data_IF_188708296830
#
_entry.id   IF_188708296830
#
_cell.length_a   1.000
_cell.length_b   1.000
_cell.length_c   1.000
_cell.angle_alpha   90.00
_cell.angle_beta   90.00
_cell.angle_gamma   90.00
#
_symmetry.space_group_name_H-M   'P 1'
#
loop_
_entity.id
_entity.type
_entity.pdbx_description
1 polymer ?
#
# COMPACT_ATOMS: atom_id res chain seq x y z
N UNK A 1 20.50 6.15 -16.00
CA UNK A 1 19.29 5.69 -15.89
C UNK A 1 19.17 7.17 -14.73
N UNK A 2 17.75 7.64 -15.34
CA UNK A 2 17.26 8.36 -14.10
C UNK A 2 16.33 7.65 -12.55
N UNK A 3 16.78 7.88 -11.00
CA UNK A 3 16.57 7.65 -10.36
C UNK A 3 15.87 8.83 -9.58
N UNK A 4 14.15 8.64 -9.59
CA UNK A 4 13.79 9.34 -8.18
C UNK A 4 13.51 8.95 -6.94
N UNK A 5 13.41 9.70 -5.99
CA UNK A 5 13.55 9.47 -4.17
C UNK A 5 12.87 10.38 -3.96
N UNK A 6 12.30 8.77 -2.37
CA UNK A 6 10.98 9.77 -1.73
C UNK A 6 11.03 8.74 -0.34
N UNK A 7 11.02 9.17 0.39
CA UNK A 7 10.77 8.29 1.99
C UNK A 7 9.47 8.76 2.55
N UNK A 8 8.85 7.81 3.73
CA UNK A 8 8.20 8.09 4.71
C UNK A 8 8.56 8.99 5.77
N UNK A 9 9.54 9.48 5.80
CA UNK A 9 10.14 10.57 6.89
C UNK A 9 10.52 11.48 6.14
N UNK A 10 10.68 12.66 6.33
CA UNK A 10 11.82 14.04 6.33
C UNK A 10 13.21 13.64 6.77
N UNK A 11 13.66 13.84 5.23
CA UNK A 11 15.25 13.47 5.21
C UNK A 11 16.30 14.19 4.84
N UNK A 12 17.10 13.72 4.45
CA UNK A 12 18.52 14.86 4.00
C UNK A 12 18.95 13.42 2.68
N UNK A 13 19.25 13.87 1.86
CA UNK A 13 19.83 12.61 0.81
C UNK A 13 21.20 13.28 0.13
N UNK A 14 21.74 12.16 0.13
CA UNK A 14 23.05 12.44 -0.35
C UNK A 14 23.51 11.41 -0.86
N UNK A 15 24.32 11.67 -2.33
CA UNK A 15 24.49 10.70 -3.55
C UNK A 15 26.27 11.08 -3.52
N UNK A 16 26.76 9.56 -3.24
CA UNK A 16 28.24 9.51 -3.18
C UNK A 16 29.20 10.38 -2.15
N UNK A 17 28.57 10.52 -1.31
CA UNK A 17 28.52 11.96 0.01
C UNK A 17 28.40 13.56 -0.49
N UNK A 18 27.65 13.73 -1.51
CA UNK A 18 27.21 15.33 -1.76
C UNK A 18 25.90 15.40 -1.89
N UNK A 19 25.70 15.92 -1.21
CA UNK A 19 24.20 16.73 -0.59
C UNK A 19 23.32 17.16 -1.81
N UNK A 20 22.09 16.46 -2.01
CA UNK A 20 21.00 16.92 -2.73
C UNK A 20 19.77 17.31 -2.38
N UNK A 21 19.69 17.10 -1.35
CA UNK A 21 18.72 18.18 -0.48
C UNK A 21 17.75 17.10 0.12
N UNK A 22 16.47 18.10 0.57
CA UNK A 22 15.51 16.90 1.25
C UNK A 22 14.46 16.11 0.59
N UNK A 23 14.11 14.76 0.80
CA UNK A 23 13.45 14.10 0.66
C UNK A 23 11.98 14.44 1.47
N UNK A 24 10.27 14.45 1.03
CA UNK A 24 9.59 14.88 2.37
C UNK A 24 8.64 15.71 1.05
N UNK A 25 9.12 16.56 0.68
CA UNK A 25 8.10 17.64 0.13
C UNK A 25 8.07 17.44 -1.63
N UNK A 26 9.02 17.01 -2.07
CA UNK A 26 8.95 17.02 -3.64
C UNK A 26 9.95 15.94 -3.90
N UNK A 27 10.08 15.75 -4.87
CA UNK A 27 10.60 14.86 -5.59
C UNK A 27 11.93 15.30 -6.04
N UNK A 28 12.90 14.44 -5.82
CA UNK A 28 14.81 14.06 -6.21
C UNK A 28 14.88 13.42 -7.36
N UNK A 29 15.65 14.03 -8.01
CA UNK A 29 16.09 12.77 -9.07
C UNK A 29 17.49 13.09 -9.14
N UNK A 30 18.24 12.35 -10.04
CA UNK A 30 19.43 12.54 -10.27
C UNK A 30 19.62 11.35 -11.46
N UNK A 31 20.54 11.45 -12.59
CA UNK A 31 20.58 10.41 -13.66
C UNK A 31 22.40 9.79 -13.02
N UNK A 32 22.23 8.23 -13.02
CA UNK A 32 22.99 7.71 -12.34
C UNK A 32 23.28 6.22 -13.18
N UNK A 33 24.83 6.41 -13.17
CA UNK A 33 25.30 4.82 -13.93
C UNK A 33 24.94 3.71 -13.28
N UNK A 34 24.06 3.11 -13.62
CA UNK A 34 24.11 1.60 -12.72
C UNK A 34 25.42 0.54 -12.67
N UNK A 35 26.43 0.50 -13.06
CA UNK A 35 27.72 -0.03 -13.28
C UNK A 35 28.93 0.73 -12.00
N UNK A 36 28.26 2.06 -11.97
CA UNK A 36 29.08 3.01 -11.38
C UNK A 36 29.27 2.86 -9.33
N UNK A 37 28.53 1.93 -9.04
CA UNK A 37 28.13 1.99 -7.61
C UNK A 37 27.82 3.20 -6.74
N UNK A 38 26.78 4.02 -6.97
CA UNK A 38 26.32 4.79 -6.15
C UNK A 38 25.63 4.50 -4.80
N UNK A 39 26.72 5.25 -3.93
CA UNK A 39 26.66 5.37 -2.64
C UNK A 39 25.43 6.35 -2.15
N UNK A 40 23.81 5.89 -1.94
CA UNK A 40 22.90 6.77 -1.50
C UNK A 40 22.50 6.62 0.26
N UNK A 41 22.69 8.07 0.56
CA UNK A 41 22.19 7.69 1.66
C UNK A 41 21.20 8.99 2.56
N UNK A 42 19.94 8.61 2.92
CA UNK A 42 19.09 8.73 3.56
C UNK A 42 18.88 8.99 5.43
N UNK A 43 19.27 10.47 5.80
CA UNK A 43 19.75 10.55 7.07
C UNK A 43 17.95 11.38 7.33
N UNK A 44 17.34 10.86 8.42
CA UNK A 44 16.33 11.41 8.79
C UNK A 44 16.61 12.32 9.92
N UNK A 45 15.87 13.33 9.49
CA UNK A 45 15.37 14.56 10.35
C UNK A 45 15.08 14.15 11.68
N UNK A 46 14.23 13.19 11.96
CA UNK A 46 14.04 12.65 13.44
C UNK A 46 15.25 11.91 13.85
N UNK A 47 15.79 12.02 14.76
CA UNK A 47 17.33 11.67 15.64
C UNK A 47 16.68 10.23 15.90
N UNK A 48 15.74 9.70 16.47
CA UNK A 48 15.25 8.93 16.61
C UNK A 48 15.49 7.45 15.81
N UNK A 49 15.51 7.63 14.77
CA UNK A 49 15.53 6.38 13.40
C UNK A 49 17.51 6.73 13.10
N UNK A 50 17.80 5.71 12.64
CA UNK A 50 19.09 5.83 12.27
C UNK A 50 19.06 6.11 10.31
N UNK A 51 19.91 6.76 10.07
CA UNK A 51 19.76 6.83 8.57
C UNK A 51 20.17 5.30 7.27
N UNK A 52 19.50 5.45 6.23
CA UNK A 52 19.41 4.46 5.34
C UNK A 52 20.16 4.30 4.75
N UNK A 53 21.19 3.44 4.25
CA UNK A 53 22.18 3.62 3.49
C UNK A 53 22.00 2.68 2.47
N UNK A 54 22.53 2.94 0.98
CA UNK A 54 21.89 1.94 -0.09
C UNK A 54 23.32 2.22 -0.96
N UNK A 55 23.40 1.12 -1.35
CA UNK A 55 24.47 1.04 -2.95
C UNK A 55 23.58 1.14 -4.38
N UNK A 56 23.56 2.24 -4.97
CA UNK A 56 22.71 1.99 -6.03
C UNK A 56 23.91 1.62 -7.27
N UNK A 57 22.99 0.11 -7.49
CA UNK A 57 24.05 -0.72 -8.34
C UNK A 57 22.56 -1.39 -9.27
N UNK A 58 23.04 -2.26 -10.07
CA UNK A 58 21.74 -3.60 -11.12
C UNK A 58 21.13 -4.01 -10.02
N UNK A 59 22.11 -4.73 -8.93
CA UNK A 59 21.43 -5.60 -8.52
C UNK A 59 20.25 -5.30 -7.32
N UNK A 60 20.43 -4.34 -7.07
CA UNK A 60 19.29 -3.14 -6.17
C UNK A 60 17.97 -3.09 -6.77
N UNK A 61 18.20 -2.67 -7.96
CA UNK A 61 16.77 -2.50 -9.03
C UNK A 61 15.93 -3.45 -8.61
N UNK A 62 16.67 -4.90 -8.84
CA UNK A 62 15.55 -6.34 -8.53
C UNK A 62 15.22 -6.39 -7.76
N UNK A 63 16.24 -6.43 -6.84
CA UNK A 63 16.11 -7.32 -5.56
C UNK A 63 16.27 -6.31 -4.16
N UNK A 64 15.52 -5.19 -4.05
CA UNK A 64 15.93 -4.26 -2.94
C UNK A 64 15.74 -4.34 -1.69
N UNK A 65 16.28 -4.17 -0.37
CA UNK A 65 16.11 -4.06 0.56
C UNK A 65 14.72 -3.95 1.29
N UNK A 66 14.48 -4.95 2.31
CA UNK A 66 13.06 -5.56 3.05
C UNK A 66 12.49 -3.32 3.20
N UNK A 67 13.22 -2.58 3.65
CA UNK A 67 12.52 -1.29 4.06
C UNK A 67 12.93 -0.18 2.84
N UNK A 68 12.52 -0.60 1.64
CA UNK A 68 12.79 0.13 -0.09
C UNK A 68 12.25 -0.47 -0.96
N UNK A 69 10.85 0.15 -1.15
CA UNK A 69 10.24 0.32 -2.97
C UNK A 69 10.95 0.65 -3.89
N UNK A 70 10.95 -0.37 -4.79
CA UNK A 70 11.50 0.25 -6.49
C UNK A 70 10.28 0.34 -7.06
N UNK A 71 9.85 1.47 -7.95
CA UNK A 71 9.05 1.42 -8.53
C UNK A 71 9.57 2.01 -10.49
N UNK A 72 9.49 1.00 -11.30
CA UNK A 72 9.92 0.94 -12.60
C UNK A 72 8.99 1.78 -13.16
N UNK A 73 9.26 2.46 -14.23
CA UNK A 73 8.58 3.76 -15.24
C UNK A 73 9.06 3.35 -16.57
N UNK A 74 10.08 2.20 -16.82
CA UNK A 74 10.48 1.79 -18.38
C UNK A 74 11.38 3.04 -19.00
N UNK A 75 11.54 4.28 -18.56
CA UNK A 75 12.26 5.52 -18.60
C UNK A 75 13.08 5.72 -17.48
N UNK A 76 12.81 5.80 -16.16
CA UNK A 76 12.85 6.08 -14.95
C UNK A 76 12.58 5.10 -14.07
N UNK A 77 13.16 5.33 -12.87
CA UNK A 77 13.03 4.08 -11.52
C UNK A 77 12.76 5.39 -10.31
N UNK A 78 11.83 5.14 -9.51
CA UNK A 78 11.26 5.80 -8.60
C UNK A 78 12.12 4.82 -7.00
N UNK A 79 12.54 5.15 -5.76
CA UNK A 79 12.72 4.65 -4.97
C UNK A 79 12.00 5.41 -3.93
N UNK A 80 11.36 4.36 -3.05
CA UNK A 80 11.05 5.12 -1.93
C UNK A 80 11.59 4.35 -0.50
N UNK A 81 11.80 5.14 0.16
CA UNK A 81 12.40 4.54 1.44
C UNK A 81 11.11 4.56 2.70
N UNK A 82 10.56 3.47 2.84
CA UNK A 82 9.31 2.98 3.17
C UNK A 82 9.35 3.40 4.82
N UNK A 83 10.82 2.53 5.28
CA UNK A 83 10.93 2.75 6.90
C UNK A 83 12.39 2.82 7.43
N UNK A 84 12.25 3.22 8.27
CA UNK A 84 13.52 4.00 8.92
C UNK A 84 13.89 2.96 10.24
N UNK A 85 15.15 2.37 10.35
CA UNK A 85 15.50 1.43 12.01
C UNK A 85 15.39 2.65 12.99
N UNK A 86 15.05 1.73 14.10
CA UNK A 86 14.91 3.11 14.94
C UNK A 86 16.38 3.15 15.90
N UNK A 87 16.82 4.21 16.08
CA UNK A 87 18.26 4.40 17.03
C UNK A 87 18.03 3.18 18.31
N UNK A 88 17.05 3.79 19.13
CA UNK A 88 16.71 2.95 20.34
C UNK A 88 16.72 1.24 19.95
N UNK A 89 17.35 0.74 20.74
CA UNK A 89 17.35 -1.40 20.76
C UNK A 89 17.31 -2.17 21.59
N UNK A 90 16.68 -0.99 22.98
CA UNK A 90 16.41 -2.01 24.47
C UNK A 90 14.94 -2.72 23.68
N UNK A 91 14.69 -3.67 24.80
CA UNK A 91 13.60 -4.77 24.72
C UNK A 91 12.48 -4.06 25.90
N UNK A 92 11.69 -3.28 25.84
CA UNK A 92 10.48 -3.07 26.38
C UNK A 92 8.94 -3.89 26.03
N UNK A 93 8.33 -4.78 27.40
CA UNK A 93 7.37 -5.19 26.97
C UNK A 93 5.98 -4.44 26.83
N UNK A 94 5.18 -3.87 25.92
CA UNK A 94 4.35 -2.65 25.99
C UNK A 94 2.74 -4.15 26.67
N UNK A 95 2.74 -4.69 25.80
CA UNK A 95 1.48 -5.38 26.30
C UNK A 95 1.95 -7.22 26.56
N UNK A 96 0.79 -7.42 27.02
CA UNK A 96 1.40 -9.10 27.66
C UNK A 96 -0.06 -10.19 27.54
N UNK A 97 -0.62 -10.70 27.25
CA UNK A 97 -2.05 -11.37 27.38
C UNK A 97 -1.68 -12.81 27.28
N UNK A 98 -2.82 -13.36 27.97
CA UNK A 98 -3.10 -14.58 27.64
C UNK A 98 -4.92 -15.20 26.74
N UNK A 99 -4.56 -15.83 25.84
CA UNK A 99 -5.74 -16.08 24.94
C UNK A 99 -5.67 -16.61 24.21
N UNK A 100 -6.59 -17.82 23.54
CA UNK A 100 -6.98 -18.38 22.75
C UNK A 100 -5.56 -19.67 23.31
N UNK A 101 -5.38 -19.84 24.48
CA UNK A 101 -4.11 -21.05 24.80
C UNK A 101 -2.68 -20.18 24.27
N UNK A 102 -2.85 -19.41 23.75
CA UNK A 102 -1.56 -18.77 23.34
C UNK A 102 -1.34 -17.88 24.37
N UNK A 103 0.41 -17.54 24.74
CA UNK A 103 0.84 -15.97 25.06
C UNK A 103 0.80 -15.40 24.37
N UNK A 104 0.21 -13.77 24.14
CA UNK A 104 0.66 -12.94 23.56
C UNK A 104 1.71 -11.54 23.74
N UNK A 105 2.36 -11.43 23.01
CA UNK A 105 3.17 -10.44 23.80
C UNK A 105 3.54 -9.17 22.85
N UNK A 106 3.63 -8.46 23.32
CA UNK A 106 3.68 -7.11 22.34
C UNK A 106 4.97 -6.06 22.58
N UNK A 107 6.40 -6.08 22.18
CA UNK A 107 7.12 -5.80 23.12
C UNK A 107 7.94 -4.79 21.72
N UNK A 108 9.06 -3.67 22.24
CA UNK A 108 9.27 -2.70 21.40
C UNK A 108 10.48 -3.17 21.96
N UNK A 109 11.57 -3.13 20.63
CA UNK A 109 12.60 -4.04 20.17
C UNK A 109 13.28 -3.25 18.57
N UNK A 110 13.82 -1.98 18.50
CA UNK A 110 13.85 -1.29 17.32
C UNK A 110 13.01 -1.37 16.13
N UNK A 111 11.50 -1.35 16.58
CA UNK A 111 10.26 -1.39 16.04
C UNK A 111 9.52 -2.10 17.21
N UNK A 112 8.27 -2.10 16.49
CA UNK A 112 6.98 -3.05 17.41
C UNK A 112 7.20 -4.34 16.82
N UNK A 113 7.42 -5.28 18.25
CA UNK A 113 7.22 -6.43 17.75
C UNK A 113 6.07 -7.28 18.07
N UNK A 114 5.64 -8.33 17.85
CA UNK A 114 4.84 -9.41 18.27
C UNK A 114 5.24 -10.77 18.34
N UNK A 115 4.91 -11.20 19.50
CA UNK A 115 5.52 -12.49 20.02
C UNK A 115 4.15 -13.75 20.22
N UNK A 116 4.35 -14.49 19.44
CA UNK A 116 2.48 -15.36 20.05
C UNK A 116 3.40 -16.93 20.03
N UNK A 117 3.47 -17.34 21.82
CA UNK A 117 3.34 -18.64 22.02
C UNK A 117 2.91 -19.56 22.12
N UNK A 118 2.91 -20.77 21.66
CA UNK A 118 2.02 -21.94 22.20
C UNK A 118 2.17 -23.19 22.46
N UNK A 119 2.29 -24.21 22.99
CA UNK A 119 2.76 -25.64 23.40
C UNK A 119 3.21 -25.81 22.24
N UNK A 120 2.98 -25.87 21.20
CA UNK A 120 3.51 -26.28 20.14
C UNK A 120 3.79 -25.61 18.86
N UNK A 121 4.02 -24.32 19.28
CA UNK A 121 4.89 -23.39 18.12
C UNK A 121 5.09 -22.03 18.99
N UNK A 122 5.74 -21.40 18.24
CA UNK A 122 5.93 -19.42 18.19
C UNK A 122 6.11 -18.85 17.16
N UNK A 123 5.70 -18.12 16.66
CA UNK A 123 5.46 -16.87 15.87
C UNK A 123 6.13 -15.48 16.41
N UNK A 124 6.54 -14.92 15.48
CA UNK A 124 7.15 -13.59 16.00
C UNK A 124 6.90 -12.41 14.45
N UNK A 125 6.54 -11.26 14.58
CA UNK A 125 6.55 -10.31 13.35
C UNK A 125 6.60 -8.90 13.70
N UNK A 126 7.75 -7.89 12.95
CA UNK A 126 7.87 -6.91 13.08
C UNK A 126 5.74 -6.06 12.77
N UNK A 127 5.85 -5.42 13.76
CA UNK A 127 4.32 -4.80 13.54
C UNK A 127 4.45 -2.99 13.24
N UNK A 128 3.33 -2.56 12.77
CA UNK A 128 3.37 -0.55 12.10
C UNK A 128 3.02 -0.06 13.86
N UNK A 129 4.10 0.78 13.44
CA UNK A 129 4.30 2.12 14.71
C UNK A 129 3.09 1.90 15.75
N UNK A 130 2.00 2.01 14.99
CA UNK A 130 0.62 2.21 15.45
C UNK A 130 0.25 1.18 16.78
N UNK A 131 0.65 -0.41 16.44
CA UNK A 131 0.34 -1.32 17.48
C UNK A 131 1.45 -1.05 18.95
N UNK A 132 1.97 -0.05 18.85
CA UNK A 132 2.36 0.57 20.27
C UNK A 132 1.18 -0.14 21.64
N UNK A 133 0.14 0.79 21.04
CA UNK A 133 -0.84 0.81 21.90
C UNK A 133 -2.01 0.01 21.68
N UNK A 134 -1.52 -1.21 21.14
CA UNK A 134 -2.68 -1.61 20.79
C UNK A 134 -3.37 -3.22 21.81
N UNK A 135 -4.64 -2.93 21.39
CA UNK A 135 -5.29 -4.09 22.42
C UNK A 135 -5.25 -5.66 21.85
N UNK A 136 -5.02 -6.81 22.79
CA UNK A 136 -4.70 -8.17 23.06
C UNK A 136 -6.12 -8.49 23.39
N UNK A 137 -6.74 -8.80 22.23
CA UNK A 137 -7.89 -9.86 23.06
C UNK A 137 -8.04 -10.84 21.99
N UNK A 138 -9.88 -11.32 22.43
CA UNK A 138 -9.81 -12.44 22.11
C UNK A 138 -11.41 -12.97 21.28
N UNK A 139 -11.93 -12.88 20.31
CA UNK A 139 -12.99 -12.86 19.61
C UNK A 139 -13.67 -14.31 18.85
N UNK A 140 -15.24 -14.42 18.72
CA UNK A 140 -15.49 -15.17 18.06
C UNK A 140 -15.74 -15.08 16.98
N UNK A 141 -15.09 -16.15 15.59
CA UNK A 141 -15.50 -15.65 14.39
C UNK A 141 -15.98 -17.70 13.58
N UNK A 142 -16.99 -17.37 12.97
CA UNK A 142 -17.24 -18.53 12.91
C UNK A 142 -17.51 -19.76 13.55
N UNK A 143 -18.01 -19.60 14.98
CA UNK A 143 -18.02 -20.40 15.99
C UNK A 143 -16.49 -20.95 16.86
N UNK A 144 -15.39 -20.26 15.76
CA UNK A 144 -13.78 -20.38 16.57
C UNK A 144 -13.42 -19.13 17.17
N UNK A 145 -13.06 -19.25 18.30
CA UNK A 145 -11.99 -18.18 18.96
C UNK A 145 -10.60 -17.80 18.16
N UNK A 146 -10.90 -16.64 18.05
CA UNK A 146 -9.21 -16.15 17.69
C UNK A 146 -9.12 -15.16 18.30
N UNK A 147 -7.15 -14.92 18.33
CA UNK A 147 -6.48 -13.73 18.25
C UNK A 147 -6.70 -12.50 17.97
N UNK A 148 -7.05 -11.48 18.21
CA UNK A 148 -6.77 -10.29 17.42
C UNK A 148 -6.07 -8.93 18.05
N UNK A 149 -5.49 -8.09 17.29
CA UNK A 149 -4.86 -7.28 18.18
C UNK A 149 -5.24 -6.17 16.94
N UNK A 150 -5.54 -4.92 17.92
CA UNK A 150 -6.91 -3.85 17.40
C UNK A 150 -5.57 -2.57 17.87
N UNK A 151 -5.12 -1.75 17.16
CA UNK A 151 -4.28 -0.02 17.32
C UNK A 151 -5.02 0.65 16.48
N UNK A 152 -6.00 1.71 17.62
CA UNK A 152 -6.45 3.08 16.99
C UNK A 152 -5.41 3.79 16.16
N UNK A 153 -6.19 4.31 15.25
CA UNK A 153 -4.87 4.86 13.60
C UNK A 153 -5.55 6.19 13.38
N UNK A 154 -6.55 7.76 14.00
CA UNK A 154 -7.11 8.86 13.51
C UNK A 154 -8.77 7.90 13.95
N UNK A 155 -9.23 8.02 12.46
CA UNK A 155 -10.58 7.62 13.01
C UNK A 155 -10.52 6.30 12.22
N UNK A 156 -9.35 5.72 11.78
CA UNK A 156 -9.02 4.20 11.42
C UNK A 156 -8.87 3.69 12.86
N UNK A 157 -9.06 1.90 12.42
CA UNK A 157 -8.11 1.02 12.87
C UNK A 157 -7.51 -0.39 12.75
N UNK A 158 -6.10 -0.73 13.01
CA UNK A 158 -5.92 -1.79 12.29
C UNK A 158 -5.78 -2.77 13.42
N UNK A 159 -6.11 -3.54 12.36
CA UNK A 159 -6.79 -4.60 12.83
C UNK A 159 -6.36 -5.77 12.05
N UNK A 160 -5.40 -6.35 12.90
CA UNK A 160 -4.71 -7.80 12.38
C UNK A 160 -5.62 -8.91 13.28
N UNK A 161 -6.02 -9.92 13.10
CA UNK A 161 -6.78 -11.14 13.82
C UNK A 161 -5.42 -12.81 13.57
N UNK A 162 -5.15 -13.56 14.15
CA UNK A 162 -4.08 -14.64 14.58
C UNK A 162 -5.61 -15.74 14.85
N UNK A 163 -5.07 -16.89 14.36
CA UNK A 163 -5.38 -18.64 14.69
C UNK A 163 -3.84 -19.44 15.41
N UNK A 164 -3.78 -18.93 16.60
CA UNK A 164 -2.95 -18.89 16.66
C UNK A 164 -1.12 -18.59 16.89
N UNK A 165 -0.56 -19.19 15.93
CA UNK A 165 0.82 -18.79 15.10
C UNK A 165 0.22 -18.18 14.06
N UNK A 166 -1.00 -18.51 13.11
CA UNK A 166 -0.74 -18.37 11.64
C UNK A 166 -1.61 -16.98 11.51
N UNK A 167 -1.12 -16.18 10.91
CA UNK A 167 -2.42 -14.65 10.64
C UNK A 167 -3.36 -15.41 9.48
N UNK A 168 -4.34 -14.73 10.04
CA UNK A 168 -5.91 -14.78 9.05
C UNK A 168 -5.85 -13.41 8.33
N UNK A 169 -5.80 -12.24 9.18
CA UNK A 169 -6.68 -10.89 8.49
C UNK A 169 -5.62 -9.77 9.12
N UNK A 170 -5.16 -8.82 7.99
CA UNK A 170 -4.82 -7.81 8.29
C UNK A 170 -5.38 -6.42 7.31
N UNK A 171 -5.61 -6.02 7.65
CA UNK A 171 -6.34 -4.27 7.52
C UNK A 171 -6.24 -3.82 8.48
N UNK A 172 -6.25 -2.52 7.60
CA UNK A 172 -6.79 -1.29 7.99
C UNK A 172 -8.30 -0.71 8.20
N UNK A 173 -9.40 -0.57 8.94
CA UNK A 173 -10.82 -0.47 9.22
C UNK A 173 -11.69 0.56 9.62
N UNK A 174 -12.80 0.79 9.40
CA UNK A 174 -12.71 1.92 9.44
C UNK A 174 -13.83 1.33 11.04
N UNK A 175 -14.34 -0.23 10.59
CA UNK A 175 -15.21 -0.65 11.57
C UNK A 175 -15.11 -2.03 11.18
N UNK A 176 -15.47 -3.32 12.62
CA UNK A 176 -15.42 -4.48 12.30
C UNK A 176 -16.90 -4.95 13.14
N UNK A 177 -17.06 -6.07 12.89
CA UNK A 177 -18.09 -6.93 13.81
C UNK A 177 -17.49 -8.59 13.67
N UNK A 178 -17.27 -9.31 14.74
CA UNK A 178 -16.91 -10.81 14.86
C UNK A 178 -18.85 -11.51 15.45
N UNK A 179 -18.65 -12.30 14.13
CA UNK A 179 -20.03 -13.37 14.90
C UNK A 179 -19.82 -14.23 13.52
N UNK A 180 -20.57 -14.70 13.15
CA UNK A 180 -21.09 -15.53 12.05
C UNK A 180 -19.94 -15.58 10.77
N UNK A 181 -19.64 -14.54 10.59
CA UNK A 181 -18.81 -13.82 9.34
C UNK A 181 -17.88 -12.98 10.63
N UNK A 182 -16.39 -12.33 9.93
CA UNK A 182 -15.77 -11.32 9.89
C UNK A 182 -16.32 -10.38 9.22
N UNK A 183 -17.61 -9.15 9.77
CA UNK A 183 -17.80 -8.25 9.12
C UNK A 183 -16.59 -6.79 8.85
N UNK A 184 -15.68 -6.47 8.10
CA UNK A 184 -15.40 -5.22 7.71
C UNK A 184 -15.60 -3.93 7.14
N UNK A 185 -15.25 -3.21 7.78
CA UNK A 185 -15.44 -1.55 6.64
C UNK A 185 -14.44 -1.13 6.45
N UNK A 186 -13.94 -0.39 5.01
CA UNK A 186 -12.66 -0.13 4.93
C UNK A 186 -13.09 1.00 4.10
N UNK A 187 -12.15 2.61 4.34
CA UNK A 187 -12.26 3.22 3.62
C UNK A 187 -10.60 3.25 2.67
N UNK A 188 -11.16 3.69 0.94
CA UNK A 188 -10.07 3.86 0.04
C UNK A 188 -9.92 5.14 0.09
N UNK A 189 -8.67 5.95 0.45
CA UNK A 189 -7.93 7.37 0.24
C UNK A 189 -7.85 7.43 -1.11
N UNK A 190 -9.02 7.74 -2.31
CA UNK A 190 -9.32 7.88 -3.29
C UNK A 190 -9.64 9.32 -3.88
N UNK A 191 -10.36 9.61 -5.31
CA UNK A 191 -10.69 10.44 -5.61
C UNK A 191 -12.30 10.71 -5.01
N UNK A 192 -13.09 9.41 -5.02
CA UNK A 192 -14.64 9.23 -4.35
C UNK A 192 -14.79 8.93 -3.72
N UNK A 193 -13.41 8.54 -2.76
CA UNK A 193 -13.86 7.98 -1.22
C UNK A 193 -14.31 7.16 -1.18
N UNK A 194 -14.22 5.86 -1.40
CA UNK A 194 -14.72 4.69 -1.57
C UNK A 194 -14.84 3.81 -0.10
N UNK A 195 -16.22 3.27 0.02
CA UNK A 195 -16.26 2.36 1.38
C UNK A 195 -16.59 0.89 0.49
N UNK A 196 -15.67 0.19 1.08
CA UNK A 196 -16.32 -1.25 1.18
C UNK A 196 -16.38 -1.68 2.28
N UNK A 197 -17.81 -2.33 2.39
CA UNK A 197 -18.57 -3.48 3.69
C UNK A 197 -17.86 -4.92 2.68
N UNK A 198 -17.60 -5.56 3.58
CA UNK A 198 -16.71 -7.10 3.60
C UNK A 198 -16.91 -7.73 4.23
N UNK A 199 -17.77 -9.16 3.92
CA UNK A 199 -17.86 -10.04 5.05
C UNK A 199 -16.88 -11.06 4.14
N UNK A 200 -16.30 -11.63 5.63
CA UNK A 200 -15.17 -13.19 5.54
C UNK A 200 -15.91 -14.21 6.20
N UNK A 201 -15.99 -15.02 5.78
CA UNK A 201 -16.24 -16.23 6.24
C UNK A 201 -14.89 -17.02 6.61
N UNK A 202 -14.84 -17.74 8.10
CA UNK A 202 -13.91 -18.69 8.08
C UNK A 202 -13.75 -19.92 7.51
N UNK A 203 -13.24 -20.19 7.16
CA UNK A 203 -13.42 -21.85 5.98
C UNK A 203 -11.97 -22.55 6.11
N UNK A 204 -11.89 -23.72 6.39
CA UNK A 204 -10.31 -24.74 6.30
C UNK A 204 -9.28 -23.97 7.12
N UNK A 205 -9.62 -22.75 8.36
CA UNK A 205 -8.73 -22.24 9.05
C UNK A 205 -8.14 -21.19 8.20
N UNK A 206 -8.95 -20.01 7.19
CA UNK A 206 -8.41 -19.12 6.51
C UNK A 206 -10.04 -18.32 6.24
N UNK A 207 -9.64 -16.99 6.29
CA UNK A 207 -10.74 -16.38 5.50
C UNK A 207 -11.05 -16.43 3.90
N UNK A 208 -12.25 -16.31 3.61
CA UNK A 208 -12.58 -16.44 2.42
C UNK A 208 -13.44 -15.40 2.48
N UNK A 209 -13.61 -14.42 1.25
CA UNK A 209 -14.38 -13.40 1.29
C UNK A 209 -15.71 -13.88 0.76
N UNK A 210 -16.94 -13.42 1.33
CA UNK A 210 -18.08 -14.29 1.31
C UNK A 210 -19.19 -13.04 0.58
N UNK A 211 -19.01 -11.94 1.17
CA UNK A 211 -19.67 -10.45 0.61
C UNK A 211 -18.21 -9.41 0.35
N UNK A 212 -18.97 -8.62 -0.48
CA UNK A 212 -17.87 -7.74 -0.92
C UNK A 212 -18.92 -6.52 -1.70
N UNK A 213 -19.28 -5.10 -0.85
CA UNK A 213 -20.28 -4.12 -1.43
C UNK A 213 -19.28 -3.10 -1.50
N UNK A 214 -18.90 -1.81 -2.69
CA UNK A 214 -18.52 -0.80 -2.25
C UNK A 214 -19.46 0.38 -2.90
N UNK A 215 -19.70 1.14 -1.98
CA UNK A 215 -20.23 2.43 -2.47
C UNK A 215 -19.04 4.24 -2.19
N UNK A 216 -19.78 5.09 -2.84
CA UNK A 216 -18.68 6.08 -2.90
C UNK A 216 -19.26 7.03 -1.71
N UNK A 217 -18.30 7.87 -1.36
CA UNK A 217 -18.87 8.77 -0.27
C UNK A 217 -20.00 9.72 -0.70
N UNK A 218 -20.86 10.29 0.12
CA UNK A 218 -22.15 10.70 0.40
C UNK A 218 -21.68 12.05 -1.09
N UNK A 219 -22.92 12.74 -1.92
CA UNK A 219 -22.76 13.55 -2.51
C UNK A 219 -21.64 13.51 -3.56
N UNK A 220 -21.00 12.08 -4.10
CA UNK A 220 -19.92 12.17 -4.77
C UNK A 220 -20.67 12.31 -5.91
N UNK A 221 -20.76 13.31 -7.29
CA UNK A 221 -21.10 13.18 -8.45
C UNK A 221 -20.13 12.83 -9.64
N UNK A 222 -19.88 11.98 -10.15
CA UNK A 222 -18.94 11.33 -11.07
C UNK A 222 -18.90 12.49 -12.52
N UNK A 223 -20.67 12.72 -12.92
CA UNK A 223 -19.65 13.86 -14.02
C UNK A 223 -19.55 15.15 -13.95
N UNK A 224 -19.79 15.70 -12.70
CA UNK A 224 -18.90 16.84 -12.54
C UNK A 224 -17.71 16.70 -11.84
N UNK A 225 -16.98 16.07 -12.34
CA UNK A 225 -15.33 15.78 -12.06
C UNK A 225 -14.99 16.36 -13.40
N UNK A 226 -13.52 17.10 -12.94
CA UNK A 226 -12.78 17.40 -14.10
C UNK A 226 -12.04 16.31 -14.63
N UNK A 227 -12.15 15.89 -15.87
CA UNK A 227 -11.85 15.32 -16.91
C UNK A 227 -10.68 15.28 -16.85
N UNK A 228 -9.69 15.91 -16.08
CA UNK A 228 -8.20 15.44 -15.63
C UNK A 228 -8.32 14.74 -14.39
N UNK A 229 -9.72 14.46 -13.82
CA UNK A 229 -9.19 13.22 -12.72
C UNK A 229 -10.07 12.29 -12.83
N UNK A 230 -11.05 12.39 -14.56
CA UNK A 230 -11.37 11.11 -14.73
C UNK A 230 -10.87 10.01 -15.15
N UNK A 231 -9.90 9.46 -14.89
CA UNK A 231 -8.58 8.45 -15.28
C UNK A 231 -8.56 7.92 -14.03
N UNK A 232 -8.42 8.92 -12.75
CA UNK A 232 -8.07 8.49 -11.14
C UNK A 232 -9.22 7.49 -10.85
N UNK A 233 -10.17 8.37 -11.26
CA UNK A 233 -11.59 7.77 -10.52
C UNK A 233 -11.91 6.57 -11.33
N UNK A 234 -12.25 6.58 -12.46
CA UNK A 234 -12.34 5.08 -13.05
C UNK A 234 -11.53 4.20 -12.65
N UNK A 235 -9.33 4.12 -13.02
CA UNK A 235 -9.08 3.44 -12.24
C UNK A 235 -9.03 2.54 -10.91
N UNK A 236 -9.69 4.00 -9.90
CA UNK A 236 -9.37 3.79 -8.09
C UNK A 236 -10.63 3.07 -8.21
N UNK A 237 -11.91 3.49 -8.98
CA UNK A 237 -13.31 2.60 -8.60
C UNK A 237 -13.10 1.05 -9.22
N UNK A 238 -12.59 0.91 -10.19
CA UNK A 238 -11.82 -0.28 -10.69
C UNK A 238 -11.34 -1.55 -9.91
N UNK A 239 -10.23 -0.58 -9.39
CA UNK A 239 -9.43 -1.28 -8.31
C UNK A 239 -10.02 -1.64 -6.97
N UNK A 240 -11.08 -0.56 -6.43
CA UNK A 240 -11.97 -1.18 -5.04
C UNK A 240 -12.81 -1.73 -5.60
N UNK A 241 -13.63 -2.27 -6.91
CA UNK A 241 -14.48 -3.38 -7.37
C UNK A 241 -15.85 -2.59 -6.90
N UNK A 242 -15.59 -1.72 -7.46
CA UNK A 242 -17.04 -0.21 -7.07
C UNK A 242 -17.24 -0.50 -8.83
N UNK A 243 -18.62 0.07 -8.61
CA UNK A 243 -19.56 0.49 -10.00
C UNK A 243 -18.91 1.42 -11.29
N UNK A 244 -17.65 0.49 -11.63
CA UNK A 244 -16.50 1.73 -12.85
C UNK A 244 -17.63 1.86 -14.09
N UNK A 245 -17.99 1.11 -14.44
CA UNK A 245 -19.14 1.14 -15.45
C UNK A 245 -19.95 2.79 -15.42
N UNK A 246 -20.38 3.15 -15.03
CA UNK A 246 -20.20 4.60 -14.85
C UNK A 246 -19.88 5.68 -15.27
N UNK A 247 -18.85 5.94 -15.25
CA UNK A 247 -17.22 6.20 -16.56
C UNK A 247 -17.27 5.63 -17.75
N UNK A 248 -18.23 5.13 -18.31
CA UNK A 248 -17.85 4.46 -19.86
C UNK A 248 -18.36 4.61 -20.58
N UNK A 249 -18.61 4.77 -22.05
CA UNK A 249 -19.75 5.27 -22.99
C UNK A 249 -20.55 3.91 -23.14
N UNK A 250 -21.69 4.23 -23.60
CA UNK A 250 -22.31 2.74 -23.75
C UNK A 250 -21.60 1.86 -24.91
N UNK A 251 -21.00 2.46 -25.66
CA UNK A 251 -20.29 1.63 -26.53
C UNK A 251 -19.27 0.75 -25.81
N UNK A 252 -18.64 1.21 -24.68
CA UNK A 252 -17.49 0.79 -24.08
C UNK A 252 -18.24 -0.47 -22.83
N UNK A 253 -19.46 -0.28 -21.95
CA UNK A 253 -20.07 -0.79 -21.25
C UNK A 253 -20.11 -2.49 -21.77
N UNK A 254 -20.50 -2.51 -23.28
CA UNK A 254 -20.60 -4.03 -23.57
C UNK A 254 -19.34 -4.42 -23.40
N UNK A 255 -18.19 -4.21 -23.34
CA UNK A 255 -17.26 -4.57 -23.05
C UNK A 255 -16.33 -4.50 -21.82
N UNK A 256 -16.98 -3.74 -21.07
CA UNK A 256 -16.86 -3.53 -19.26
C UNK A 256 -15.86 -5.15 -19.01
N UNK A 257 -16.80 -6.46 -19.27
CA UNK A 257 -15.92 -7.42 -18.54
C UNK A 257 -14.47 -8.03 -19.07
N UNK A 258 -14.05 -7.67 -20.20
CA UNK A 258 -12.82 -7.82 -20.61
C UNK A 258 -12.23 -6.93 -20.04
N UNK A 259 -12.06 -5.99 -19.32
CA UNK A 259 -11.27 -4.74 -18.80
C UNK A 259 -10.00 -5.49 -17.94
N UNK A 260 -10.67 -6.43 -17.23
CA UNK A 260 -9.91 -7.06 -15.96
C UNK A 260 -8.84 -7.88 -16.73
N UNK A 261 -9.22 -8.77 -17.57
CA UNK A 261 -8.06 -9.42 -18.28
C UNK A 261 -7.15 -8.23 -19.44
N UNK A 262 -7.61 -7.35 -19.83
CA UNK A 262 -6.78 -6.04 -20.21
C UNK A 262 -6.30 -5.09 -19.17
N UNK A 263 -6.39 -4.61 -18.54
CA UNK A 263 -5.80 -4.09 -17.03
C UNK A 263 -5.09 -5.11 -16.52
N UNK A 264 -5.26 -6.40 -16.19
CA UNK A 264 -4.48 -7.20 -15.20
C UNK A 264 -4.64 -6.93 -13.86
N UNK A 265 -4.01 -7.60 -13.06
CA UNK A 265 -4.04 -7.34 -11.59
C UNK A 265 -2.92 -6.61 -10.89
N UNK A 266 -3.10 -5.05 -11.19
CA UNK A 266 -2.94 -3.89 -10.36
C UNK A 266 -2.59 -3.69 -9.48
N UNK A 267 -1.94 -3.18 -8.19
CA UNK A 267 -2.02 -3.11 -6.83
C UNK A 267 -2.54 -1.64 -6.15
N UNK A 268 -2.25 -0.59 -7.39
CA UNK A 268 -2.37 0.78 -6.71
C UNK A 268 -2.46 1.53 -7.88
N UNK A 269 -2.62 3.07 -7.85
CA UNK A 269 -3.12 3.58 -9.25
C UNK A 269 -2.36 5.29 -8.43
N UNK A 270 -1.39 5.83 -9.48
CA UNK A 270 -0.55 6.52 -9.16
C UNK A 270 -0.23 7.87 -10.33
N UNK A 271 -0.01 9.12 -9.79
CA UNK A 271 0.00 9.98 -10.17
C UNK A 271 1.11 9.65 -11.03
N UNK A 272 1.29 10.50 -12.67
CA UNK A 272 2.52 9.84 -13.40
C UNK A 272 3.73 10.98 -12.42
N UNK A 273 4.91 10.45 -12.86
CA UNK A 273 5.99 11.60 -12.16
C UNK A 273 6.07 12.56 -13.21
N UNK A 274 6.66 13.99 -12.93
CA UNK A 274 7.32 15.10 -13.32
C UNK A 274 8.24 14.38 -14.90
N UNK A 275 8.86 13.32 -15.00
CA UNK A 275 9.66 12.56 -15.96
C UNK A 275 8.82 12.27 -16.87
N UNK A 276 7.38 11.58 -16.42
CA UNK A 276 6.38 11.20 -17.13
C UNK A 276 6.24 12.35 -18.70
N UNK A 277 5.82 13.48 -18.15
CA UNK A 277 5.49 14.42 -18.47
C UNK A 277 6.47 15.08 -19.51
N UNK A 278 7.71 15.12 -19.31
CA UNK A 278 8.77 15.36 -19.72
C UNK A 278 9.21 13.93 -21.23
N UNK A 279 8.77 12.92 -21.13
CA UNK A 279 9.09 12.03 -22.20
C UNK A 279 8.01 11.82 -23.01
N UNK A 280 6.48 11.56 -22.56
CA UNK A 280 5.56 11.22 -22.63
C UNK A 280 4.81 12.52 -23.36
N UNK A 281 5.29 13.57 -22.98
CA UNK A 281 4.32 15.23 -23.31
C UNK A 281 3.22 15.49 -22.58
N UNK A 282 2.53 16.48 -22.61
CA UNK A 282 1.10 16.74 -21.06
C UNK A 282 -0.06 16.02 -21.84
N UNK A 283 -0.38 14.56 -21.44
CA UNK A 283 -1.18 13.63 -21.69
C UNK A 283 -2.12 13.17 -20.41
N UNK A 284 -2.97 13.70 -20.24
CA UNK A 284 -4.10 12.99 -19.11
C UNK A 284 -3.99 11.80 -19.29
N UNK A 285 -2.81 11.04 -18.23
CA UNK A 285 -2.53 9.45 -17.69
C UNK A 285 -2.34 9.58 -16.57
N UNK A 286 -2.60 8.12 -16.30
CA UNK A 286 -2.96 7.85 -14.97
C UNK A 286 -1.76 6.48 -15.11
N UNK A 287 -0.69 6.26 -13.56
CA UNK A 287 -0.09 5.17 -13.72
C UNK A 287 -0.67 3.73 -13.05
N UNK A 288 -0.48 2.75 -13.32
CA UNK A 288 -1.01 1.35 -12.93
C UNK A 288 0.10 0.41 -12.27
N UNK A 289 0.14 0.03 -10.98
CA UNK A 289 1.08 -0.31 -10.31
C UNK A 289 0.61 -1.73 -10.17
N UNK A 290 1.67 -2.57 -10.75
CA UNK A 290 2.20 -3.92 -10.89
C UNK A 290 2.87 -4.66 -10.15
N UNK A 291 2.60 -5.37 -8.65
CA UNK A 291 3.89 -6.16 -8.54
C UNK A 291 4.50 -7.33 -9.52
N UNK A 292 5.85 -6.62 -9.50
CA UNK A 292 6.99 -7.51 -9.86
C UNK A 292 7.67 -8.69 -9.22
N UNK A 293 8.26 -8.30 -8.10
CA UNK A 293 9.05 -8.67 -7.31
C UNK A 293 8.71 -8.43 -5.67
N UNK A 294 8.90 -8.82 -5.08
CA UNK A 294 9.18 -8.13 -3.17
C UNK A 294 10.16 -6.58 -3.39
N UNK A 295 8.96 -5.67 -2.86
CA UNK A 295 9.57 -4.34 -3.12
C UNK A 295 9.71 -3.93 -4.26
N UNK A 296 9.38 -4.69 -5.51
CA UNK A 296 9.52 -3.90 -6.50
C UNK A 296 7.89 -3.81 -7.67
N UNK A 297 8.27 -3.04 -8.49
CA UNK A 297 7.01 -2.57 -9.09
C UNK A 297 7.43 -1.87 -10.60
N UNK A 298 6.62 -2.64 -10.96
CA UNK A 298 6.43 -1.95 -12.61
C UNK A 298 5.25 -0.78 -12.42
N UNK A 299 5.59 0.21 -13.19
CA UNK A 299 4.27 1.05 -13.60
C UNK A 299 4.09 1.09 -14.92
N UNK A 300 2.81 0.90 -15.44
CA UNK A 300 2.36 0.89 -16.84
C UNK A 300 1.65 2.33 -16.75
N UNK A 301 1.75 3.16 -17.81
CA UNK A 301 0.58 4.82 -17.73
C UNK A 301 -0.16 4.00 -18.95
N UNK A 302 -1.40 4.86 -18.59
CA UNK A 302 -2.85 4.32 -19.48
C UNK A 302 -3.77 5.76 -19.50
N UNK A 303 -3.39 6.95 -20.62
CA UNK A 303 -4.42 7.49 -21.06
C UNK A 303 -5.86 6.92 -21.56
N UNK A 304 -6.63 8.20 -21.23
CA UNK A 304 -8.17 7.55 -21.68
C UNK A 304 -8.61 8.40 -22.85
N UNK A 305 -9.89 8.13 -23.32
CA UNK A 305 -10.00 8.96 -24.36
C UNK A 305 -11.76 9.49 -23.94
N UNK A 306 -11.93 10.54 -24.16
CA UNK A 306 -13.41 10.65 -23.32
C UNK A 306 -13.77 11.80 -24.19
N UNK A 307 -15.23 11.43 -24.23
CA UNK A 307 -16.01 12.24 -24.91
C UNK A 307 -17.63 12.61 -24.39
N UNK A 308 -18.13 13.79 -24.13
CA UNK A 308 -18.72 13.89 -23.88
C UNK A 308 -18.97 13.49 -22.15
N UNK A 309 -18.24 13.64 -21.51
CA UNK A 309 -17.95 13.29 -20.22
C UNK A 309 -17.80 11.59 -19.64
N UNK A 310 -17.68 10.54 -21.02
CA UNK A 310 -17.59 9.69 -20.84
C UNK A 310 -16.25 8.92 -21.15
N UNK A 311 -15.66 7.76 -20.99
CA UNK A 311 -14.57 7.19 -21.69
C UNK A 311 -15.01 6.06 -22.72
N UNK A 312 -14.45 6.47 -23.68
CA UNK A 312 -14.95 5.65 -24.91
C UNK A 312 -13.82 4.80 -25.14
N UNK A 313 -12.04 5.18 -25.06
CA UNK A 313 -10.92 3.94 -25.12
C UNK A 313 -10.75 4.38 -24.03
N UNK A 314 -9.60 2.84 -23.30
CA UNK A 314 -8.52 3.40 -22.57
C UNK A 314 -6.93 2.89 -23.52
N UNK A 315 -6.14 3.45 -23.41
CA UNK A 315 -5.05 3.10 -24.45
C UNK A 315 -3.91 3.25 -23.61
N UNK A 316 -2.77 2.37 -23.62
CA UNK A 316 -1.70 2.05 -22.80
C UNK A 316 -0.85 3.38 -23.76
N UNK A 317 -0.05 4.09 -22.56
CA UNK A 317 0.72 4.91 -23.32
C UNK A 317 2.16 4.74 -23.97
N UNK A 318 2.73 4.29 -24.48
CA UNK A 318 3.73 3.80 -25.47
C UNK A 318 5.53 5.03 -24.86
N UNK A 319 6.29 3.75 -23.97
CA UNK A 319 7.37 4.19 -23.16
C UNK A 319 8.66 3.99 -24.14
#
# INVERSE_FOLDING_TARGET
>A
MRVYFTASQPCALRLGGIMLGFCGGHEKFVDVDPESKTLAEFIPENADFLPADLVLEKSFFQSPPAFCDVYRYGFAVHLHIREFSARYSGISVLAQERVCGALVTLYKNGGIQLSIEKTDGFYTESLPAAFADAQIFSETVGGKELIFLAAAEGEDTLLFIYDGTRPLFKNRVLSYAAGELLSAKLAFRDCAGHIAESGWKLDNGRFALASYTVRERDGFEADSLDEKLLPFAFFQTFLARGDYRKYLSPELIGRADDLKDYLGNFADVCIPPSAFYLHCGKINATGLVYPAAENVFDVKFFSLEIKSGKICNILPVEI
#
